data_IF_887889185545
#
_entry.id   IF_887889185545
#
_cell.length_a   1.000
_cell.length_b   1.000
_cell.length_c   1.000
_cell.angle_alpha   90.00
_cell.angle_beta   90.00
_cell.angle_gamma   90.00
#
_symmetry.space_group_name_H-M   'P 1'
#
loop_
_entity.id
_entity.type
_entity.pdbx_description
1 polymer ?
#
# COMPACT_ATOMS: atom_id res chain seq x y z
N UNK A 1 -78.17 18.15 -67.66
CA UNK A 1 -77.62 18.63 -66.51
C UNK A 1 -76.84 17.46 -65.83
N UNK A 2 -77.14 16.25 -65.79
CA UNK A 2 -76.12 14.55 -65.39
C UNK A 2 -75.39 14.65 -65.68
N UNK A 3 -74.45 15.35 -66.67
CA UNK A 3 -72.52 15.47 -66.82
C UNK A 3 -72.19 15.99 -66.04
N UNK A 4 -72.23 16.95 -65.14
CA UNK A 4 -71.63 17.51 -65.08
C UNK A 4 -70.96 17.24 -63.70
N UNK A 5 -72.35 16.34 -63.03
CA UNK A 5 -71.50 15.75 -61.61
C UNK A 5 -70.39 15.01 -61.52
N UNK A 6 -70.41 13.74 -62.67
CA UNK A 6 -68.99 12.98 -62.99
C UNK A 6 -68.17 13.33 -63.19
N UNK A 7 -68.03 14.48 -63.93
CA UNK A 7 -66.67 15.06 -64.23
C UNK A 7 -65.72 15.87 -63.04
N UNK A 8 -66.68 16.22 -61.79
CA UNK A 8 -66.43 16.70 -60.35
C UNK A 8 -65.94 15.57 -59.93
N UNK A 9 -66.85 14.60 -59.77
CA UNK A 9 -66.29 13.44 -58.82
C UNK A 9 -65.02 13.01 -59.55
N UNK A 10 -64.84 12.99 -60.52
CA UNK A 10 -63.35 12.05 -60.79
C UNK A 10 -61.89 13.51 -60.79
N UNK A 11 -62.14 14.52 -60.43
CA UNK A 11 -61.87 15.55 -60.30
C UNK A 11 -61.03 15.59 -58.96
N UNK A 12 -62.29 15.26 -58.32
CA UNK A 12 -61.93 14.95 -56.56
C UNK A 12 -61.05 13.97 -56.50
N UNK A 13 -61.42 12.91 -56.90
CA UNK A 13 -60.37 11.44 -56.88
C UNK A 13 -59.07 11.65 -57.37
N UNK A 14 -59.18 12.49 -58.70
CA UNK A 14 -57.74 12.88 -59.07
C UNK A 14 -57.12 13.90 -57.76
N UNK A 15 -57.60 14.67 -57.15
CA UNK A 15 -57.05 15.59 -56.45
C UNK A 15 -56.85 14.92 -54.88
N UNK A 16 -57.87 13.79 -54.54
CA UNK A 16 -57.43 13.35 -53.07
C UNK A 16 -56.27 12.15 -53.60
N UNK A 17 -55.94 11.26 -54.64
CA UNK A 17 -54.66 10.30 -54.97
C UNK A 17 -53.77 11.11 -55.38
N UNK A 18 -53.37 12.31 -55.55
CA UNK A 18 -52.61 13.51 -55.88
C UNK A 18 -52.09 13.75 -53.86
N UNK A 19 -53.11 14.38 -53.55
CA UNK A 19 -52.41 14.37 -51.98
C UNK A 19 -52.19 13.48 -51.29
N UNK A 20 -52.73 12.01 -51.07
CA UNK A 20 -52.20 10.81 -50.89
C UNK A 20 -51.05 10.28 -51.13
N UNK A 21 -50.95 10.53 -52.33
CA UNK A 21 -49.00 10.19 -53.15
C UNK A 21 -48.56 11.27 -52.62
N UNK A 22 -48.81 12.41 -52.71
CA UNK A 22 -47.71 13.20 -51.83
C UNK A 22 -47.51 13.08 -50.35
N UNK A 23 -48.70 12.82 -49.54
CA UNK A 23 -48.59 12.19 -48.52
C UNK A 23 -47.37 11.27 -47.85
N UNK A 24 -47.77 10.21 -48.63
CA UNK A 24 -46.58 8.49 -48.84
C UNK A 24 -45.30 8.76 -49.34
N UNK A 25 -45.33 10.22 -50.08
CA UNK A 25 -43.75 10.53 -50.21
C UNK A 25 -43.40 11.37 -49.10
N UNK A 26 -43.35 12.03 -48.97
CA UNK A 26 -43.34 12.85 -47.49
C UNK A 26 -43.05 11.56 -46.64
N UNK A 27 -43.69 10.98 -46.09
CA UNK A 27 -43.33 9.51 -44.87
C UNK A 27 -42.65 8.81 -45.44
N UNK A 28 -42.39 8.34 -46.65
CA UNK A 28 -41.12 8.00 -47.04
C UNK A 28 -39.49 8.21 -46.67
N UNK A 29 -40.01 10.11 -47.19
CA UNK A 29 -38.76 10.51 -47.39
C UNK A 29 -38.34 10.67 -45.03
N UNK A 30 -39.40 10.94 -44.52
CA UNK A 30 -39.50 10.57 -43.39
C UNK A 30 -38.59 9.61 -42.49
N UNK A 31 -39.35 8.33 -43.00
CA UNK A 31 -38.83 6.85 -42.36
C UNK A 31 -37.57 7.28 -42.63
N UNK A 32 -37.06 7.57 -44.53
CA UNK A 32 -36.03 7.25 -44.76
C UNK A 32 -34.36 7.78 -43.83
N UNK A 33 -34.98 9.28 -43.84
CA UNK A 33 -34.03 10.34 -42.65
C UNK A 33 -33.94 9.02 -41.03
N UNK A 34 -35.26 9.06 -40.57
CA UNK A 34 -35.07 8.20 -39.14
C UNK A 34 -34.04 7.08 -39.23
N UNK A 35 -34.68 6.24 -40.17
CA UNK A 35 -33.62 5.33 -40.48
C UNK A 35 -31.86 5.20 -40.78
N UNK A 36 -31.35 6.29 -41.35
CA UNK A 36 -30.35 6.82 -41.26
C UNK A 36 -29.33 7.83 -40.30
N UNK A 37 -30.27 8.25 -39.47
CA UNK A 37 -30.31 9.03 -37.85
C UNK A 37 -30.25 7.48 -37.22
N UNK A 38 -31.02 6.28 -36.84
CA UNK A 38 -30.94 5.23 -36.42
C UNK A 38 -29.48 4.39 -36.54
N UNK A 39 -29.38 4.36 -38.14
CA UNK A 39 -27.67 3.76 -38.11
C UNK A 39 -27.00 4.82 -37.80
N UNK A 40 -26.61 5.54 -38.02
CA UNK A 40 -25.72 6.77 -36.91
C UNK A 40 -25.75 6.56 -35.88
N UNK A 41 -26.69 6.96 -35.00
CA UNK A 41 -26.81 6.38 -33.80
C UNK A 41 -26.57 4.67 -33.18
N UNK A 42 -26.50 3.87 -34.09
CA UNK A 42 -25.97 2.46 -33.57
C UNK A 42 -24.79 2.36 -33.78
N UNK A 43 -23.85 3.22 -35.24
CA UNK A 43 -22.30 2.69 -34.88
C UNK A 43 -21.75 3.80 -34.02
N UNK A 44 -22.14 4.89 -33.30
CA UNK A 44 -21.85 5.58 -32.23
C UNK A 44 -21.75 5.13 -31.14
N UNK A 45 -22.81 4.26 -30.89
CA UNK A 45 -23.42 3.66 -29.53
C UNK A 45 -22.12 2.07 -29.52
N UNK A 46 -21.92 1.53 -30.67
CA UNK A 46 -20.81 0.23 -30.97
C UNK A 46 -19.60 1.24 -30.81
N UNK A 47 -19.20 1.94 -31.11
CA UNK A 47 -17.58 2.46 -31.10
C UNK A 47 -17.61 2.94 -29.15
N UNK A 48 -18.52 3.17 -28.61
CA UNK A 48 -18.31 3.57 -27.51
C UNK A 48 -18.28 2.49 -26.79
N UNK A 49 -19.20 1.51 -26.94
CA UNK A 49 -18.74 0.00 -25.95
C UNK A 49 -17.71 -1.08 -26.29
N UNK A 50 -16.72 -0.74 -27.78
CA UNK A 50 -15.79 -1.26 -27.73
C UNK A 50 -14.93 -0.55 -26.95
N UNK A 51 -14.99 0.75 -26.98
CA UNK A 51 -14.06 1.72 -26.18
C UNK A 51 -14.00 1.17 -24.63
N UNK A 52 -15.01 1.17 -24.06
CA UNK A 52 -15.73 0.69 -22.71
C UNK A 52 -15.25 -0.81 -22.54
N UNK A 53 -15.36 -1.61 -23.41
CA UNK A 53 -14.71 -3.31 -23.39
C UNK A 53 -13.26 -2.88 -23.14
N UNK A 54 -12.66 -2.13 -24.08
CA UNK A 54 -10.93 -2.20 -24.13
C UNK A 54 -11.06 -1.24 -22.56
N UNK A 55 -11.45 -0.64 -22.11
CA UNK A 55 -10.77 -0.05 -20.46
C UNK A 55 -11.21 -0.97 -19.76
N UNK A 56 -12.26 -1.74 -19.54
CA UNK A 56 -12.47 -2.93 -18.81
C UNK A 56 -11.52 -3.99 -18.97
N UNK A 57 -10.96 -4.06 -19.65
CA UNK A 57 -9.80 -5.35 -19.90
C UNK A 57 -8.39 -4.73 -19.69
N UNK A 58 -8.23 -3.57 -19.96
CA UNK A 58 -6.94 -3.09 -19.05
C UNK A 58 -6.82 -2.84 -17.32
N UNK A 59 -8.42 -2.00 -16.79
CA UNK A 59 -8.39 -2.39 -15.85
C UNK A 59 -8.26 -3.63 -14.76
N UNK A 60 -9.07 -4.94 -16.02
CA UNK A 60 -8.97 -6.26 -14.66
C UNK A 60 -7.42 -6.53 -15.22
N UNK A 61 -6.49 -6.35 -16.46
CA UNK A 61 -5.02 -6.26 -16.04
C UNK A 61 -4.25 -5.77 -14.95
N UNK A 62 -4.69 -4.76 -14.52
CA UNK A 62 -4.68 -3.90 -13.67
C UNK A 62 -4.49 -4.55 -11.94
N UNK A 63 -5.79 -4.80 -12.11
CA UNK A 63 -6.08 -5.81 -10.78
C UNK A 63 -5.51 -7.09 -10.60
N UNK A 64 -5.42 -7.76 -11.49
CA UNK A 64 -4.51 -9.43 -11.74
C UNK A 64 -2.85 -8.63 -11.17
N UNK A 65 -2.28 -7.89 -11.74
CA UNK A 65 -1.41 -6.65 -11.35
C UNK A 65 -1.22 -6.85 -9.44
N UNK A 66 -2.09 -6.21 -9.07
CA UNK A 66 -2.19 -5.59 -8.02
C UNK A 66 -2.35 -7.28 -6.87
N UNK A 67 -3.52 -8.31 -7.69
CA UNK A 67 -3.44 -9.42 -7.07
C UNK A 67 -2.41 -10.24 -6.85
N UNK A 68 -1.39 -10.17 -7.63
CA UNK A 68 -0.42 -11.01 -7.37
C UNK A 68 1.04 -10.24 -6.80
N UNK A 69 0.82 -9.04 -6.48
CA UNK A 69 1.86 -8.13 -5.93
C UNK A 69 1.51 -8.41 -4.46
N UNK A 70 0.33 -8.35 -3.83
CA UNK A 70 -1.04 -8.49 -2.81
C UNK A 70 -0.04 -9.93 -2.09
N UNK A 71 -0.30 -11.33 -3.02
CA UNK A 71 0.28 -12.56 -2.68
C UNK A 71 1.70 -12.43 -1.97
N UNK A 72 2.58 -11.83 -2.78
CA UNK A 72 3.96 -11.79 -2.77
C UNK A 72 4.33 -11.10 -1.62
N UNK A 73 3.49 -9.87 -1.19
CA UNK A 73 3.79 -9.50 0.09
C UNK A 73 3.27 -10.43 1.25
N UNK A 74 1.91 -10.88 1.07
CA UNK A 74 1.55 -11.69 2.32
C UNK A 74 2.73 -12.66 2.70
N UNK A 75 3.17 -13.89 1.36
CA UNK A 75 4.36 -14.29 1.48
C UNK A 75 5.53 -13.86 1.93
N UNK A 76 5.92 -12.42 1.49
CA UNK A 76 6.69 -11.95 2.52
C UNK A 76 6.89 -11.62 3.95
N UNK A 77 5.41 -11.24 3.88
CA UNK A 77 5.04 -11.14 5.92
C UNK A 77 5.21 -12.45 6.52
N UNK A 78 5.09 -13.34 6.27
CA UNK A 78 4.50 -14.80 6.76
C UNK A 78 5.80 -14.80 6.72
N UNK A 79 7.19 -15.03 6.05
CA UNK A 79 8.52 -14.70 6.24
C UNK A 79 9.17 -14.26 6.97
N UNK A 80 9.10 -13.29 7.17
CA UNK A 80 9.38 -11.56 8.20
C UNK A 80 9.06 -12.28 9.99
N UNK A 81 7.42 -12.55 9.85
CA UNK A 81 6.91 -13.37 11.05
C UNK A 81 7.33 -14.42 11.91
N UNK A 82 7.88 -15.79 10.85
CA UNK A 82 8.45 -16.67 10.91
C UNK A 82 9.89 -16.52 11.25
N UNK A 83 10.64 -15.90 11.32
CA UNK A 83 12.07 -15.20 11.09
C UNK A 83 11.76 -14.47 12.98
N UNK A 84 10.76 -13.53 13.19
CA UNK A 84 10.89 -13.06 14.09
C UNK A 84 10.47 -14.05 15.81
N UNK A 85 9.82 -15.33 15.22
CA UNK A 85 9.35 -16.23 16.38
C UNK A 85 10.71 -16.72 16.44
N UNK A 86 11.52 -17.17 15.04
CA UNK A 86 13.15 -17.93 15.42
C UNK A 86 13.53 -17.02 16.37
N UNK A 87 14.22 -15.91 16.38
CA UNK A 87 15.02 -14.86 17.03
C UNK A 87 14.55 -15.09 18.22
N UNK A 88 12.82 -14.69 18.27
CA UNK A 88 12.21 -14.85 19.80
C UNK A 88 12.88 -16.10 20.61
N UNK A 89 12.27 -17.47 20.08
CA UNK A 89 13.24 -18.69 20.64
C UNK A 89 14.27 -18.44 21.17
N UNK A 90 15.26 -17.85 20.30
CA UNK A 90 16.97 -17.78 20.53
C UNK A 90 16.96 -16.91 21.53
N UNK A 91 16.41 -15.63 21.82
CA UNK A 91 16.65 -14.72 22.81
C UNK A 91 16.17 -15.53 23.90
N UNK A 92 14.99 -16.59 24.08
CA UNK A 92 14.71 -17.23 25.51
C UNK A 92 15.40 -18.38 25.47
N UNK A 93 15.72 -18.83 24.82
CA UNK A 93 16.67 -19.91 24.91
C UNK A 93 18.37 -19.18 25.97
N UNK A 94 18.88 -18.34 24.63
CA UNK A 94 19.68 -17.64 25.51
C UNK A 94 19.84 -17.08 26.92
N UNK A 95 18.64 -16.43 27.12
CA UNK A 95 18.12 -15.70 28.34
C UNK A 95 17.77 -16.86 29.36
N UNK A 96 17.38 -18.23 29.08
CA UNK A 96 17.56 -19.12 30.19
C UNK A 96 18.77 -19.50 30.47
N UNK A 97 19.55 -20.12 29.59
CA UNK A 97 21.30 -20.07 29.55
C UNK A 97 21.65 -18.95 30.52
N UNK A 98 21.90 -17.81 30.36
CA UNK A 98 22.36 -16.93 31.29
C UNK A 98 21.85 -16.87 32.91
N UNK A 99 20.71 -17.13 32.44
CA UNK A 99 19.74 -17.00 34.30
C UNK A 99 20.40 -18.21 34.99
N UNK A 100 20.74 -19.38 34.15
CA UNK A 100 21.24 -20.83 34.63
C UNK A 100 22.51 -20.64 35.40
N UNK A 101 23.65 -19.80 34.48
CA UNK A 101 25.02 -19.86 34.99
C UNK A 101 25.10 -18.70 36.29
N UNK A 102 23.72 -17.37 36.48
CA UNK A 102 23.94 -16.99 37.23
C UNK A 102 23.64 -17.25 38.25
N UNK A 103 22.90 -18.17 38.57
CA UNK A 103 21.95 -18.89 39.53
C UNK A 103 23.39 -20.09 40.18
N UNK A 104 24.27 -20.86 39.23
CA UNK A 104 25.38 -21.71 39.50
C UNK A 104 26.46 -20.73 40.21
N UNK A 105 26.77 -19.30 39.47
CA UNK A 105 28.23 -18.32 39.83
C UNK A 105 28.05 -18.33 41.12
N UNK A 106 27.18 -17.30 41.33
CA UNK A 106 26.91 -16.35 42.63
C UNK A 106 26.37 -16.54 44.13
N UNK A 107 25.81 -17.98 43.79
CA UNK A 107 25.46 -18.45 45.51
C UNK A 107 26.50 -19.72 45.89
N UNK A 108 26.37 -20.94 45.47
CA UNK A 108 27.37 -22.15 45.98
C UNK A 108 28.42 -21.90 45.97
N UNK A 109 29.47 -21.45 45.16
CA UNK A 109 30.42 -21.31 45.33
C UNK A 109 31.75 -19.81 46.59
N UNK A 110 30.28 -19.06 46.34
CA UNK A 110 31.23 -17.54 47.30
C UNK A 110 31.02 -18.06 48.43
N UNK A 111 29.59 -18.64 48.40
CA UNK A 111 29.80 -18.49 50.04
C UNK A 111 30.23 -19.53 50.99
N UNK A 112 30.20 -20.92 50.23
CA UNK A 112 31.31 -21.81 50.78
C UNK A 112 32.49 -21.33 50.86
N UNK A 113 32.84 -20.59 50.00
CA UNK A 113 34.33 -20.06 49.69
C UNK A 113 34.75 -19.23 51.08
N UNK A 114 33.62 -18.16 51.49
CA UNK A 114 33.70 -17.26 52.56
C UNK A 114 33.64 -18.44 53.81
N UNK A 115 32.34 -19.26 53.90
CA UNK A 115 32.65 -20.00 55.27
C UNK A 115 33.99 -20.74 55.58
N UNK A 116 34.45 -21.57 54.58
CA UNK A 116 35.75 -22.42 54.74
C UNK A 116 36.99 -20.99 55.14
N UNK A 117 36.87 -20.19 54.82
CA UNK A 117 38.04 -18.45 54.94
C UNK A 117 37.37 -18.47 56.63
N UNK A 118 36.39 -18.54 57.03
CA UNK A 118 36.13 -17.82 58.02
C UNK A 118 36.17 -19.48 58.81
N UNK A 119 35.91 -20.48 59.05
CA UNK A 119 36.19 -21.04 59.87
C UNK A 119 38.42 -21.36 59.72
N UNK A 120 39.34 -21.48 58.74
CA UNK A 120 39.94 -21.10 58.66
C UNK A 120 40.57 -20.30 59.42
N UNK A 121 40.22 -19.25 59.87
CA UNK A 121 40.25 -18.01 60.03
C UNK A 121 39.85 -17.93 61.95
N UNK A 122 39.21 -18.78 62.21
CA UNK A 122 38.80 -19.80 63.28
C UNK A 122 39.97 -20.29 64.03
N UNK A 123 40.51 -21.37 63.35
CA UNK A 123 41.55 -22.20 63.52
C UNK A 123 43.03 -21.57 63.63
N UNK A 124 43.49 -20.53 62.90
CA UNK A 124 44.53 -19.46 63.16
C UNK A 124 44.31 -19.24 64.62
N UNK A 125 42.93 -17.91 64.99
CA UNK A 125 42.57 -18.07 66.14
C UNK A 125 43.10 -18.69 67.45
N UNK A 126 42.06 -19.70 67.49
CA UNK A 126 42.58 -21.21 68.26
C UNK A 126 44.41 -21.35 68.29
N UNK A 127 45.03 -21.20 67.49
CA UNK A 127 46.20 -21.99 66.88
C UNK A 127 47.19 -20.94 67.82
N UNK A 128 46.74 -19.55 67.84
CA UNK A 128 47.55 -18.69 68.26
C UNK A 128 47.17 -18.01 69.67
N UNK A 129 46.28 -18.38 70.22
CA UNK A 129 46.15 -18.86 71.58
C UNK A 129 46.47 -19.74 72.45
N UNK A 130 46.44 -21.13 71.88
CA UNK A 130 47.77 -22.09 71.96
C UNK A 130 48.58 -21.98 71.84
N UNK A 131 49.75 -20.99 70.95
CA UNK A 131 50.97 -20.88 71.37
C UNK A 131 50.99 -19.13 72.32
N UNK A 132 50.54 -18.73 72.27
CA UNK A 132 50.81 -17.52 73.31
C UNK A 132 50.57 -18.30 74.66
N UNK A 133 50.02 -19.79 74.94
CA UNK A 133 50.19 -19.92 76.07
C UNK A 133 51.28 -21.30 76.44
N UNK A 134 52.55 -20.86 75.63
CA UNK A 134 53.59 -21.77 76.03
C UNK A 134 55.17 -20.70 75.44
N UNK A 135 55.23 -20.43 76.81
CA UNK A 135 56.77 -19.83 77.06
C UNK A 135 57.79 -20.62 76.81
N UNK A 136 58.40 -20.79 75.28
CA UNK A 136 59.93 -20.94 75.39
C UNK A 136 60.02 -21.82 73.88
N UNK A 137 61.08 -20.63 72.70
CA UNK A 137 62.40 -20.92 72.52
C UNK A 137 62.60 -20.56 71.24
N UNK A 138 63.69 -19.52 71.53
CA UNK A 138 64.32 -18.78 70.05
C UNK A 138 64.62 -20.42 69.27
N UNK A 139 64.89 -19.53 67.83
CA UNK A 139 66.32 -19.56 67.66
C UNK A 139 66.03 -19.44 65.81
N UNK A 140 66.83 -18.68 65.35
CA UNK A 140 68.20 -18.29 64.48
C UNK A 140 67.35 -18.40 62.58
N UNK A 141 67.78 -17.11 61.78
CA UNK A 141 68.55 -17.04 60.84
C UNK A 141 68.47 -18.32 59.32
N UNK A 142 68.07 -16.95 58.62
CA UNK A 142 68.50 -17.53 57.49
C UNK A 142 68.18 -17.21 56.08
N UNK A 143 68.73 -16.41 55.60
CA UNK A 143 69.09 -15.78 54.19
C UNK A 143 69.23 -16.99 53.10
N UNK A 144 68.61 -17.31 52.16
CA UNK A 144 68.86 -17.47 50.62
C UNK A 144 67.61 -17.16 49.40
N UNK A 145 68.66 -16.38 48.52
CA UNK A 145 68.22 -16.26 47.47
C UNK A 145 68.04 -17.28 46.34
N UNK A 146 66.79 -17.40 45.76
CA UNK A 146 66.97 -18.09 44.73
C UNK A 146 66.08 -17.25 43.18
N UNK A 147 67.23 -17.29 42.38
CA UNK A 147 66.43 -16.54 41.15
C UNK A 147 65.82 -18.03 40.31
N UNK A 148 64.72 -17.74 39.83
CA UNK A 148 64.41 -18.45 38.97
C UNK A 148 63.43 -17.79 37.64
N UNK A 149 64.48 -17.29 36.52
CA UNK A 149 63.78 -16.92 35.64
C UNK A 149 63.84 -18.19 34.42
N UNK A 150 62.53 -18.68 34.52
CA UNK A 150 61.68 -19.14 33.51
C UNK A 150 61.77 -18.63 32.08
N UNK A 151 62.87 -18.91 31.73
CA UNK A 151 62.80 -19.06 29.78
C UNK A 151 61.64 -19.91 29.02
N UNK A 152 60.34 -19.07 29.21
CA UNK A 152 59.52 -19.86 28.20
C UNK A 152 58.67 -18.66 26.92
N UNK A 153 60.15 -18.26 26.51
CA UNK A 153 59.61 -17.23 25.56
C UNK A 153 58.98 -17.78 24.17
N UNK A 154 59.14 -19.08 23.60
CA UNK A 154 58.67 -20.09 22.66
C UNK A 154 57.40 -20.10 22.60
N UNK A 155 56.49 -20.99 23.87
CA UNK A 155 55.12 -21.19 23.94
C UNK A 155 54.05 -20.33 23.77
N UNK A 156 54.93 -19.07 24.75
CA UNK A 156 53.84 -17.98 24.90
C UNK A 156 53.91 -17.21 23.29
N UNK A 157 55.02 -17.45 22.36
CA UNK A 157 54.75 -16.51 21.13
C UNK A 157 53.98 -17.59 19.95
N UNK A 158 53.93 -18.66 20.16
CA UNK A 158 52.85 -19.53 19.48
C UNK A 158 51.25 -19.66 19.87
N UNK A 159 51.32 -19.18 21.15
CA UNK A 159 49.73 -19.22 22.09
C UNK A 159 49.56 -17.21 21.42
N UNK A 160 50.17 -16.51 21.34
CA UNK A 160 49.92 -15.42 21.04
C UNK A 160 50.20 -15.30 19.15
N UNK A 161 50.52 -15.94 18.42
CA UNK A 161 50.47 -15.66 17.10
C UNK A 161 49.13 -16.72 16.55
N UNK A 162 48.79 -17.82 16.92
CA UNK A 162 47.70 -18.22 17.61
C UNK A 162 45.92 -17.39 17.74
N UNK A 163 46.53 -16.60 18.38
CA UNK A 163 45.30 -15.87 18.64
C UNK A 163 45.54 -14.35 17.64
N UNK A 164 46.65 -14.16 16.92
CA UNK A 164 46.43 -13.08 16.33
C UNK A 164 45.74 -13.52 14.79
N UNK A 165 46.28 -14.85 14.30
CA UNK A 165 45.64 -15.26 13.30
C UNK A 165 44.51 -15.34 13.69
N UNK A 166 43.71 -16.39 14.54
CA UNK A 166 41.89 -16.06 14.64
C UNK A 166 41.74 -15.16 14.87
N UNK A 167 41.77 -13.49 15.38
CA UNK A 167 41.33 -12.53 15.42
C UNK A 167 41.84 -11.85 13.54
N UNK A 168 42.66 -12.03 12.99
CA UNK A 168 42.67 -11.46 11.83
C UNK A 168 41.91 -12.21 10.74
N UNK A 169 41.66 -13.68 11.01
CA UNK A 169 40.78 -14.94 10.04
C UNK A 169 38.88 -13.71 10.76
N UNK A 170 38.70 -13.26 11.88
CA UNK A 170 37.56 -12.91 12.70
C UNK A 170 37.17 -11.55 11.72
N UNK A 171 38.32 -10.68 11.38
CA UNK A 171 38.19 -9.37 10.93
C UNK A 171 37.78 -9.76 9.66
N UNK A 172 38.37 -10.45 8.92
CA UNK A 172 38.27 -10.85 7.46
C UNK A 172 37.17 -11.45 7.32
N UNK A 173 36.24 -11.90 8.17
CA UNK A 173 34.77 -12.38 7.76
C UNK A 173 33.91 -11.36 8.12
N UNK A 174 34.02 -10.66 9.20
CA UNK A 174 33.52 -9.44 9.86
C UNK A 174 33.59 -8.39 8.77
N UNK A 175 34.45 -8.02 8.10
CA UNK A 175 34.92 -6.96 6.78
C UNK A 175 33.84 -7.05 5.39
N UNK A 176 33.94 -8.63 4.89
CA UNK A 176 33.13 -9.15 4.03
C UNK A 176 31.44 -8.89 4.56
N UNK A 177 31.22 -9.35 5.62
CA UNK A 177 30.00 -9.10 5.84
C UNK A 177 29.12 -7.42 6.22
N UNK A 178 30.68 -6.67 6.76
CA UNK A 178 30.45 -5.31 6.55
C UNK A 178 30.14 -4.37 5.16
N UNK A 179 30.63 -5.46 3.80
CA UNK A 179 30.58 -5.28 2.74
C UNK A 179 29.19 -5.58 2.09
N UNK A 180 29.04 -6.97 2.20
CA UNK A 180 27.42 -6.63 2.15
C UNK A 180 26.18 -6.63 3.01
N UNK A 181 26.39 -5.81 3.77
CA UNK A 181 25.62 -4.85 4.78
C UNK A 181 25.40 -3.60 4.08
N UNK A 182 26.76 -2.86 3.69
CA UNK A 182 27.06 -1.92 2.64
C UNK A 182 26.23 -1.98 1.33
N UNK A 183 25.95 -3.20 0.60
CA UNK A 183 24.92 -3.27 -0.33
C UNK A 183 23.89 -3.21 -0.19
N UNK A 184 23.15 -4.15 1.18
CA UNK A 184 21.64 -3.70 1.59
C UNK A 184 21.12 -2.23 1.69
N UNK A 185 22.20 -1.54 2.58
CA UNK A 185 22.03 -0.19 2.57
C UNK A 185 21.72 0.42 1.63
N UNK A 186 22.79 0.28 0.42
CA UNK A 186 22.46 1.52 -0.81
C UNK A 186 20.97 0.62 -1.43
N UNK A 187 20.33 0.02 -0.90
CA UNK A 187 19.44 -0.62 -2.03
C UNK A 187 18.21 -0.06 -1.42
N UNK A 188 18.45 -0.60 -0.03
CA UNK A 188 17.16 0.53 1.15
C UNK A 188 16.63 1.70 1.05
N UNK A 189 17.89 2.52 0.64
CA UNK A 189 18.06 3.78 0.35
C UNK A 189 17.46 4.05 -1.41
N UNK A 190 17.94 3.15 -2.03
CA UNK A 190 17.16 3.64 -3.79
C UNK A 190 15.60 3.22 -3.22
N UNK A 191 15.15 2.30 -2.34
CA UNK A 191 13.54 1.58 -2.36
C UNK A 191 12.71 2.89 -1.79
N UNK A 192 14.11 3.49 -0.56
CA UNK A 192 13.49 4.81 -0.12
C UNK A 192 12.68 5.90 -1.21
N UNK A 193 13.62 6.10 -1.57
CA UNK A 193 13.95 7.47 -2.53
C UNK A 193 12.51 6.64 -3.62
N UNK A 194 12.11 5.45 -4.01
CA UNK A 194 10.96 5.01 -5.01
C UNK A 194 9.78 5.59 -4.56
N UNK A 195 9.33 4.91 -2.89
CA UNK A 195 8.66 5.20 -2.38
C UNK A 195 8.39 6.87 -1.78
N UNK A 196 9.11 7.56 -1.74
CA UNK A 196 8.90 8.50 -1.70
C UNK A 196 8.42 9.47 -2.82
N UNK A 197 8.87 9.11 -3.73
CA UNK A 197 8.24 9.44 -5.37
C UNK A 197 6.66 9.21 -5.44
N UNK A 198 6.71 7.92 -5.33
CA UNK A 198 5.27 7.33 -4.87
C UNK A 198 4.02 8.16 -4.28
N UNK A 199 4.71 7.97 -2.96
CA UNK A 199 3.90 8.95 -2.01
C UNK A 199 3.71 10.42 -2.72
N UNK A 200 4.40 11.16 -2.88
CA UNK A 200 4.28 12.83 -3.45
C UNK A 200 3.25 12.55 -4.77
N UNK A 201 3.06 11.18 -5.80
CA UNK A 201 2.28 11.62 -6.71
C UNK A 201 1.23 11.19 -6.28
N UNK A 202 0.71 10.26 -5.47
CA UNK A 202 -0.37 9.93 -4.67
C UNK A 202 -1.18 10.97 -3.61
N UNK A 203 -0.40 11.91 -3.33
CA UNK A 203 -1.09 13.00 -3.06
C UNK A 203 -1.26 13.78 -4.28
N UNK A 204 -1.02 14.06 -5.20
CA UNK A 204 -1.27 14.56 -6.42
C UNK A 204 -2.56 14.12 -6.55
N UNK A 205 -2.61 13.04 -6.84
CA UNK A 205 -3.84 12.67 -7.13
C UNK A 205 -5.08 12.46 -6.66
N UNK A 206 -4.95 11.98 -5.39
CA UNK A 206 -5.76 12.41 -4.25
C UNK A 206 -6.77 13.80 -4.21
N UNK A 207 -5.53 15.10 -4.34
CA UNK A 207 -5.93 16.52 -4.78
C UNK A 207 -6.83 16.28 -5.63
N UNK A 208 -6.42 16.28 -7.12
CA UNK A 208 -7.16 16.21 -8.20
C UNK A 208 -8.55 15.23 -8.05
N UNK A 209 -8.48 14.24 -7.60
CA UNK A 209 -9.75 13.39 -7.40
C UNK A 209 -10.63 13.82 -6.51
N UNK A 210 -9.81 14.89 -5.38
CA UNK A 210 -11.01 15.60 -4.95
C UNK A 210 -11.47 16.65 -5.67
N UNK A 211 -11.13 17.51 -6.26
CA UNK A 211 -11.29 18.56 -7.08
C UNK A 211 -12.51 17.96 -8.24
N UNK A 212 -12.33 16.83 -8.57
CA UNK A 212 -13.10 16.18 -9.87
C UNK A 212 -14.66 15.78 -9.02
N UNK A 213 -14.04 15.46 -7.86
CA UNK A 213 -15.65 15.05 -7.32
C UNK A 213 -16.41 16.16 -6.71
N UNK A 214 -15.72 17.58 -6.38
CA UNK A 214 -16.60 18.81 -6.10
C UNK A 214 -17.21 18.88 -7.57
N UNK A 215 -16.03 19.59 -8.72
CA UNK A 215 -16.73 19.38 -9.92
C UNK A 215 -17.81 18.32 -10.33
N UNK A 216 -17.57 17.46 -10.30
CA UNK A 216 -19.21 16.18 -10.46
C UNK A 216 -20.46 16.98 -9.54
N UNK A 217 -20.21 17.23 -8.23
CA UNK A 217 -21.42 17.31 -7.59
C UNK A 217 -21.46 18.65 -8.19
N UNK A 218 -20.86 19.68 -8.78
CA UNK A 218 -21.76 21.35 -8.55
C UNK A 218 -22.19 20.93 -10.21
N UNK A 219 -21.74 19.77 -11.17
CA UNK A 219 -22.68 19.54 -12.40
C UNK A 219 -23.71 19.24 -12.08
N UNK A 220 -24.05 18.16 -11.18
CA UNK A 220 -25.19 17.66 -10.77
C UNK A 220 -26.39 18.67 -10.32
N UNK A 221 -25.37 19.57 -9.64
CA UNK A 221 -26.72 20.79 -8.68
C UNK A 221 -27.29 21.51 -10.03
N UNK A 222 -26.29 21.89 -11.29
CA UNK A 222 -26.69 22.59 -12.28
C UNK A 222 -27.76 22.07 -13.04
N UNK A 223 -27.46 20.72 -13.10
CA UNK A 223 -28.30 19.67 -14.28
C UNK A 223 -29.86 20.04 -13.61
N UNK A 224 -29.73 19.85 -12.10
CA UNK A 224 -31.03 19.78 -11.04
C UNK A 224 -31.82 21.10 -11.58
N UNK A 225 -30.76 22.40 -11.04
CA UNK A 225 -31.19 23.83 -11.83
C UNK A 225 -31.91 24.08 -13.19
N UNK A 226 -31.53 23.46 -14.01
CA UNK A 226 -31.91 23.43 -15.63
C UNK A 226 -32.94 22.57 -15.87
N UNK A 227 -33.35 21.20 -15.22
CA UNK A 227 -34.48 20.41 -14.92
C UNK A 227 -36.04 21.54 -14.40
N UNK A 228 -35.78 21.93 -13.22
CA UNK A 228 -36.37 22.63 -12.62
C UNK A 228 -36.81 24.06 -13.56
N UNK A 229 -35.84 24.66 -14.40
CA UNK A 229 -35.78 25.38 -14.98
C UNK A 229 -36.55 25.40 -16.35
N UNK A 230 -36.71 24.24 -16.92
CA UNK A 230 -37.25 23.59 -17.60
C UNK A 230 -38.60 23.62 -17.52
N UNK A 231 -39.07 22.52 -16.59
CA UNK A 231 -39.89 22.32 -16.23
C UNK A 231 -41.08 23.99 -15.77
N UNK A 232 -40.41 24.64 -15.35
CA UNK A 232 -41.49 26.00 -14.91
C UNK A 232 -41.42 26.94 -16.37
N UNK A 233 -40.84 26.40 -16.92
CA UNK A 233 -41.45 27.23 -18.31
C UNK A 233 -42.33 26.45 -19.32
N UNK A 234 -42.18 24.73 -18.72
CA UNK A 234 -42.90 24.15 -19.90
C UNK A 234 -44.37 24.71 -18.72
N UNK A 235 -44.71 24.72 -17.59
CA UNK A 235 -45.29 24.96 -16.43
C UNK A 235 -46.39 26.76 -17.04
N UNK A 236 -45.12 28.09 -17.52
CA UNK A 236 -45.98 28.88 -17.81
C UNK A 236 -46.59 28.59 -19.39
N UNK A 237 -45.66 27.96 -20.18
CA UNK A 237 -46.88 27.84 -21.45
C UNK A 237 -47.97 27.41 -21.93
N UNK A 238 -48.51 26.18 -20.33
CA UNK A 238 -49.86 25.88 -20.26
C UNK A 238 -50.76 26.82 -19.38
N UNK A 239 -51.93 26.67 -20.58
CA UNK A 239 -53.28 27.49 -20.51
C UNK A 239 -53.53 26.94 -19.05
N UNK A 240 -53.98 27.64 -18.44
CA UNK A 240 -54.26 27.41 -17.18
C UNK A 240 -55.89 26.86 -17.07
N UNK A 241 -56.69 26.95 -18.28
CA UNK A 241 -57.91 26.98 -18.68
C UNK A 241 -58.30 25.38 -19.03
N UNK A 242 -57.62 25.04 -20.49
CA UNK A 242 -57.36 23.93 -20.85
C UNK A 242 -56.10 22.74 -21.07
N UNK A 243 -55.11 23.02 -20.10
CA UNK A 243 -53.54 22.74 -19.88
C UNK A 243 -52.89 22.63 -21.63
N UNK A 244 -53.52 22.73 -22.94
CA UNK A 244 -52.76 22.98 -23.73
C UNK A 244 -51.04 23.83 -23.74
N UNK A 245 -50.31 23.30 -24.17
CA UNK A 245 -49.17 23.40 -24.81
C UNK A 245 -48.97 24.84 -25.50
N UNK A 246 -48.86 26.00 -25.15
CA UNK A 246 -48.73 27.25 -26.28
C UNK A 246 -47.38 27.73 -27.20
N UNK A 247 -46.21 27.00 -26.37
CA UNK A 247 -45.10 27.18 -27.12
C UNK A 247 -44.99 27.26 -28.28
N UNK A 248 -45.73 26.41 -29.17
CA UNK A 248 -45.44 26.32 -30.90
C UNK A 248 -46.18 27.91 -31.17
N UNK A 249 -46.97 28.18 -30.64
CA UNK A 249 -48.45 28.75 -30.86
C UNK A 249 -47.35 30.61 -30.66
N UNK A 250 -46.95 30.64 -29.71
CA UNK A 250 -46.09 31.50 -29.35
C UNK A 250 -44.59 31.55 -29.96
N UNK A 251 -44.12 31.02 -30.56
CA UNK A 251 -42.94 30.95 -31.40
C UNK A 251 -43.74 31.03 -32.74
N UNK A 252 -44.64 30.90 -33.23
CA UNK A 252 -44.94 31.10 -34.75
C UNK A 252 -44.97 32.94 -34.41
N UNK A 253 -46.11 33.29 -33.32
CA UNK A 253 -46.37 34.45 -32.95
C UNK A 253 -44.99 35.72 -32.98
N UNK A 254 -43.60 35.46 -32.15
CA UNK A 254 -42.52 36.06 -32.44
C UNK A 254 -41.61 36.02 -33.63
N UNK A 255 -41.85 34.98 -34.62
CA UNK A 255 -41.52 35.13 -35.56
C UNK A 255 -42.08 35.81 -36.46
N UNK A 256 -43.19 36.11 -36.41
CA UNK A 256 -44.12 37.20 -37.60
C UNK A 256 -44.27 38.37 -36.88
N UNK A 257 -43.51 38.93 -35.55
CA UNK A 257 -43.53 39.91 -35.22
C UNK A 257 -42.14 40.48 -35.88
N UNK A 258 -41.13 39.40 -35.97
CA UNK A 258 -39.63 39.71 -36.70
C UNK A 258 -39.64 40.26 -38.29
N UNK A 259 -40.49 39.90 -38.67
CA UNK A 259 -40.64 40.31 -40.01
C UNK A 259 -41.60 41.64 -40.24
#
# INVERSE_FOLDING_TARGET
>A
MAGMDSEKQLLSLIRNFASENSHGEHEIVNLKKRIEELRSELIKANAELEDAKLGKESSEQELKGYEVELAMNEASIQTLEARINSVQDAISAVGSELEALRNQGDAESRDDFIDKMLELNARIRKFHESVVSDPNKEDSCGTTSSKEGVSKTAAEVEIVQSELDQTVSRIKLEKRAYETEQGVHKLVQQDLSDLERKASLMESIMKEDTELRELTRQTSELEEKCASFRDELQRRFQCPSCQRDNSEALDVLLQTIRT
#
